data_IF_364337399992
#
_entry.id   IF_364337399992
#
_cell.length_a   1.000
_cell.length_b   1.000
_cell.length_c   1.000
_cell.angle_alpha   90.00
_cell.angle_beta   90.00
_cell.angle_gamma   90.00
#
_symmetry.space_group_name_H-M   'P 1'
#
loop_
_entity.id
_entity.type
_entity.pdbx_description
1 polymer ?
#
# COMPACT_ATOMS: atom_id res chain seq x y z
N UNK A 1 -2.25 -5.40 10.70
CA UNK A 1 -2.98 -6.81 9.94
C UNK A 1 -1.60 -7.53 9.23
N UNK A 2 -0.55 -7.42 8.65
CA UNK A 2 0.55 -8.33 9.03
C UNK A 2 0.50 -9.35 10.45
N UNK A 3 0.62 -8.74 11.57
CA UNK A 3 1.04 -9.40 12.79
C UNK A 3 -0.37 -10.36 13.31
N UNK A 4 -1.70 -10.07 12.71
CA UNK A 4 -2.84 -11.17 12.49
C UNK A 4 -2.05 -12.12 12.14
N UNK A 5 -1.82 -11.90 10.50
CA UNK A 5 -1.27 -13.48 9.80
C UNK A 5 -0.63 -13.95 9.62
N UNK A 6 0.42 -13.53 10.93
CA UNK A 6 1.76 -14.15 11.38
C UNK A 6 1.09 -14.93 12.26
N UNK A 7 0.90 -14.72 13.20
CA UNK A 7 0.79 -14.98 14.72
C UNK A 7 -0.15 -16.15 14.74
N UNK A 8 -0.41 -16.94 13.79
CA UNK A 8 -0.56 -18.16 13.24
C UNK A 8 0.68 -19.40 13.10
N UNK A 9 1.67 -18.39 12.86
CA UNK A 9 2.74 -19.38 12.16
C UNK A 9 3.93 -18.43 12.40
N UNK A 10 4.40 -18.85 13.75
CA UNK A 10 5.78 -18.40 14.21
C UNK A 10 7.14 -18.62 13.58
N UNK A 11 7.05 -19.87 13.04
CA UNK A 11 8.48 -20.30 12.59
C UNK A 11 7.56 -21.04 11.16
N UNK A 12 8.77 -20.68 10.25
CA UNK A 12 8.90 -20.36 8.80
C UNK A 12 10.05 -21.04 8.23
N UNK A 13 10.03 -22.47 7.48
CA UNK A 13 10.77 -23.36 6.89
C UNK A 13 11.76 -22.71 5.96
N UNK A 14 11.17 -21.72 5.32
CA UNK A 14 12.35 -20.66 4.65
C UNK A 14 11.86 -19.56 4.07
N UNK A 15 12.89 -18.44 4.08
CA UNK A 15 12.17 -16.93 3.97
C UNK A 15 11.09 -16.85 2.35
N UNK A 16 11.27 -17.75 1.57
CA UNK A 16 9.89 -17.24 0.33
C UNK A 16 8.68 -18.23 1.16
N UNK A 17 9.13 -18.77 1.80
CA UNK A 17 7.25 -19.42 2.40
C UNK A 17 7.14 -18.21 3.23
N UNK A 18 7.98 -17.55 3.95
CA UNK A 18 7.36 -15.67 4.70
C UNK A 18 7.02 -15.14 3.68
N UNK A 19 7.90 -14.80 2.83
CA UNK A 19 6.97 -14.03 1.41
C UNK A 19 5.87 -14.08 0.86
N UNK A 20 5.76 -15.23 0.39
CA UNK A 20 4.52 -15.82 0.03
C UNK A 20 3.17 -15.70 1.06
N UNK A 21 3.61 -15.72 2.52
CA UNK A 21 2.27 -15.44 3.25
C UNK A 21 2.05 -13.99 3.35
N UNK A 22 3.21 -13.44 3.24
CA UNK A 22 3.15 -11.66 3.32
C UNK A 22 2.28 -11.17 2.17
N UNK A 23 2.40 -11.99 1.38
CA UNK A 23 2.22 -11.52 -0.46
C UNK A 23 0.59 -11.79 -0.32
N UNK A 24 0.31 -12.91 0.27
CA UNK A 24 -1.20 -13.43 0.23
C UNK A 24 -1.77 -12.54 1.04
N UNK A 25 -1.47 -11.82 2.22
CA UNK A 25 -2.04 -11.31 2.72
C UNK A 25 -2.18 -9.76 2.50
N UNK A 26 -1.02 -9.19 1.58
CA UNK A 26 -1.05 -7.82 1.17
C UNK A 26 -1.96 -7.64 -0.13
N UNK A 27 -2.54 -9.27 -1.11
CA UNK A 27 -3.19 -9.18 -2.27
C UNK A 27 -4.63 -9.14 -1.79
N UNK A 28 -4.78 -9.47 -0.20
CA UNK A 28 -6.70 -9.70 0.22
C UNK A 28 -6.71 -7.97 0.98
N UNK A 29 -5.75 -7.65 0.96
CA UNK A 29 -6.16 -6.08 1.61
C UNK A 29 -5.96 -5.35 0.66
N UNK A 30 -5.43 -5.25 -0.57
CA UNK A 30 -5.29 -4.44 -1.71
C UNK A 30 -6.25 -4.45 -2.39
N UNK A 31 -7.09 -5.53 -2.22
CA UNK A 31 -8.60 -6.37 -3.12
C UNK A 31 -9.60 -4.72 -2.17
N UNK A 32 -9.53 -4.47 -1.13
CA UNK A 32 -10.09 -3.94 0.12
C UNK A 32 -10.39 -2.94 0.03
N UNK A 33 -9.21 -1.97 -0.86
CA UNK A 33 -8.70 -0.83 -0.97
C UNK A 33 -9.30 -0.31 -2.34
N UNK A 34 -10.83 0.19 -2.40
CA UNK A 34 -11.25 0.20 -3.54
C UNK A 34 -11.89 2.04 -3.50
N UNK A 35 -11.47 2.06 -1.56
CA UNK A 35 -12.37 3.63 -1.43
C UNK A 35 -11.16 4.37 -1.94
N UNK A 36 -11.98 5.64 -3.37
CA UNK A 36 -11.36 6.55 -3.29
C UNK A 36 -10.55 7.59 -1.95
N UNK A 37 -9.51 8.26 -2.17
CA UNK A 37 -9.20 8.91 -1.32
C UNK A 37 -9.66 10.17 -1.37
N UNK A 38 -10.15 10.39 -0.45
CA UNK A 38 -11.25 11.73 0.16
C UNK A 38 -10.60 13.28 -0.41
N UNK A 39 -10.96 14.17 -0.88
CA UNK A 39 -10.55 15.07 -1.11
C UNK A 39 -9.19 15.29 -2.14
N UNK A 40 -9.48 14.09 -2.90
CA UNK A 40 -7.58 13.94 -3.53
C UNK A 40 -7.42 15.05 -4.49
N UNK A 41 -8.69 15.63 -4.76
CA UNK A 41 -8.19 16.73 -5.86
C UNK A 41 -7.74 18.10 -5.17
N UNK A 42 -8.12 18.72 -4.01
CA UNK A 42 -7.78 19.24 -3.22
C UNK A 42 -6.38 19.30 -2.71
N UNK A 43 -5.75 18.30 -2.25
CA UNK A 43 -4.28 17.32 -1.96
C UNK A 43 -3.74 17.89 -3.15
N UNK A 44 -4.42 17.19 -4.15
CA UNK A 44 -3.80 17.73 -5.59
C UNK A 44 -2.92 19.18 -5.91
N UNK A 45 -3.70 19.99 -5.35
CA UNK A 45 -3.90 21.16 -5.68
C UNK A 45 -2.77 22.01 -4.90
N UNK A 46 -2.65 21.33 -3.79
CA UNK A 46 -1.88 22.04 -3.22
C UNK A 46 -0.70 21.32 -3.09
N UNK A 47 -0.25 20.18 -3.88
CA UNK A 47 0.99 19.62 -4.54
C UNK A 47 1.29 20.05 -5.08
N UNK A 48 0.35 20.48 -6.35
CA UNK A 48 1.18 21.16 -7.54
C UNK A 48 1.74 22.28 -7.17
N UNK A 49 1.19 23.29 -6.29
CA UNK A 49 1.99 24.73 -6.26
C UNK A 49 2.97 24.64 -5.09
N UNK A 50 3.14 23.22 -4.15
CA UNK A 50 4.64 23.04 -3.62
C UNK A 50 5.88 22.26 -4.16
N UNK A 51 5.21 21.30 -5.62
CA UNK A 51 6.11 20.90 -5.83
C UNK A 51 6.17 20.76 -7.47
N UNK A 52 5.68 22.38 -7.83
CA UNK A 52 5.75 22.81 -9.45
C UNK A 52 6.73 21.90 -10.19
N UNK A 53 7.99 22.55 -10.18
CA UNK A 53 9.06 21.60 -10.94
C UNK A 53 9.07 19.54 -11.45
N UNK A 54 8.09 19.12 -10.11
CA UNK A 54 8.22 17.77 -9.92
C UNK A 54 6.86 17.34 -10.64
N UNK A 55 6.04 18.22 -10.92
CA UNK A 55 4.39 17.29 -11.15
C UNK A 55 4.38 18.28 -12.54
N UNK A 56 4.58 18.91 -12.96
CA UNK A 56 4.75 19.93 -14.44
C UNK A 56 4.89 18.35 -15.64
N UNK A 57 5.92 17.88 -14.82
CA UNK A 57 5.83 16.16 -15.93
C UNK A 57 4.82 15.00 -15.42
N UNK A 58 4.03 15.15 -14.68
CA UNK A 58 2.95 14.30 -14.77
C UNK A 58 1.57 14.63 -14.56
N UNK A 59 1.48 15.65 -14.60
CA UNK A 59 0.36 16.25 -14.97
C UNK A 59 -0.05 16.61 -16.66
#
# INVERSE_FOLDING_TARGET
QFRKVTKAKSIFPNDDALKKMLFLAYRDLSKKWTMQLQNWALVLSHLSVTFDERLENVL
#
